data_IF_144105381248
#
_entry.id   IF_144105381248
#
_cell.length_a   1.000
_cell.length_b   1.000
_cell.length_c   1.000
_cell.angle_alpha   90.00
_cell.angle_beta   90.00
_cell.angle_gamma   90.00
#
_symmetry.space_group_name_H-M   'P 1'
#
loop_
_entity.id
_entity.type
_entity.pdbx_description
1 polymer ?
#
# COMPACT_ATOMS: atom_id res chain seq x y z
N UNK A 1 26.04 9.80 -5.84
CA UNK A 1 25.19 10.02 -4.72
C UNK A 1 23.75 9.84 -4.82
N UNK A 2 23.14 8.52 -4.55
CA UNK A 2 21.62 8.36 -4.59
C UNK A 2 21.23 9.41 -3.46
N UNK A 3 20.31 9.80 -3.43
CA UNK A 3 19.21 10.71 -2.71
C UNK A 3 18.51 9.54 -2.65
N UNK A 4 17.99 8.64 -1.63
CA UNK A 4 17.16 7.72 -1.18
C UNK A 4 15.66 8.20 -0.60
N UNK A 5 15.00 8.88 -1.27
CA UNK A 5 14.32 9.88 -0.46
C UNK A 5 13.03 8.53 -0.02
N UNK A 6 12.93 8.78 0.94
CA UNK A 6 11.49 7.97 2.21
C UNK A 6 10.35 7.88 1.67
N UNK A 7 9.87 6.97 1.60
CA UNK A 7 8.29 6.41 1.38
C UNK A 7 7.65 7.10 2.51
N UNK A 8 7.15 7.83 2.32
CA UNK A 8 5.60 8.24 3.47
C UNK A 8 4.38 7.62 3.14
N UNK A 9 3.97 6.42 4.12
CA UNK A 9 2.80 6.55 4.13
C UNK A 9 1.79 6.79 5.52
N UNK A 10 0.59 6.80 5.08
CA UNK A 10 -0.14 7.05 6.27
C UNK A 10 -0.96 5.69 6.26
N UNK A 11 -1.31 5.40 7.90
CA UNK A 11 -1.81 4.39 8.40
C UNK A 11 -2.27 4.49 9.36
N UNK A 12 -3.40 4.18 9.58
CA UNK A 12 -4.68 3.88 10.68
C UNK A 12 -3.42 3.53 12.01
N UNK A 13 -3.92 4.78 13.29
CA UNK A 13 -2.96 4.46 13.93
C UNK A 13 -3.73 3.42 15.21
N UNK A 14 -2.43 2.37 15.15
CA UNK A 14 -2.42 1.07 16.07
C UNK A 14 -2.93 0.87 17.60
N UNK A 15 -1.78 2.31 17.96
CA UNK A 15 -2.15 2.86 19.40
C UNK A 15 -3.34 3.12 19.80
N UNK A 16 -3.38 2.78 21.54
CA UNK A 16 -4.70 3.66 21.94
C UNK A 16 -4.57 4.90 22.21
N UNK A 17 -3.77 5.80 22.48
CA UNK A 17 -3.64 7.02 22.06
C UNK A 17 -3.32 7.90 20.79
N UNK A 18 -3.95 8.81 20.77
CA UNK A 18 -4.15 9.35 19.52
C UNK A 18 -2.21 10.05 19.19
N UNK A 19 -2.07 10.17 18.40
CA UNK A 19 -0.72 11.12 17.92
C UNK A 19 -1.23 12.53 17.79
N UNK A 20 -1.19 13.52 18.95
CA UNK A 20 -1.14 14.60 18.59
C UNK A 20 -0.23 15.53 18.80
N UNK A 21 0.91 14.90 18.68
CA UNK A 21 2.13 15.98 19.04
C UNK A 21 2.46 17.15 17.89
N UNK A 22 1.50 17.07 16.84
CA UNK A 22 1.81 17.87 15.55
C UNK A 22 0.62 19.26 16.21
N UNK A 23 -0.12 19.25 16.59
CA UNK A 23 -1.33 19.94 17.51
C UNK A 23 -0.86 20.92 18.53
N UNK A 24 -0.29 20.10 19.31
CA UNK A 24 0.42 20.44 20.35
C UNK A 24 0.94 19.85 21.50
N UNK A 25 0.66 20.12 22.66
CA UNK A 25 1.56 19.71 24.03
C UNK A 25 0.39 19.15 24.84
N UNK A 26 0.85 17.97 25.60
CA UNK A 26 0.51 17.41 26.90
C UNK A 26 1.51 18.54 27.98
N UNK A 27 0.65 18.76 28.66
CA UNK A 27 1.25 19.76 29.99
C UNK A 27 1.18 18.88 31.21
N UNK A 28 0.95 17.79 31.40
CA UNK A 28 1.59 16.32 32.17
C UNK A 28 1.79 14.82 31.53
N UNK A 29 2.60 14.48 32.07
CA UNK A 29 2.33 13.14 31.40
C UNK A 29 0.75 12.15 31.09
N UNK A 30 0.48 12.30 29.41
CA UNK A 30 -1.31 12.44 29.41
C UNK A 30 -1.39 11.07 29.53
N UNK A 31 -2.50 10.69 29.08
CA UNK A 31 -3.47 10.10 30.19
C UNK A 31 -2.62 8.66 29.94
N UNK A 32 -2.50 8.06 31.05
CA UNK A 32 -1.66 6.64 31.13
C UNK A 32 -2.71 6.07 31.84
N UNK A 33 -3.77 4.89 30.62
CA UNK A 33 -4.82 4.36 30.65
C UNK A 33 -4.50 2.98 31.14
N UNK A 34 -3.03 2.85 31.04
CA UNK A 34 -2.51 1.82 31.92
C UNK A 34 -1.28 1.94 32.28
N UNK A 35 -0.97 1.72 33.52
CA UNK A 35 0.11 2.19 34.35
C UNK A 35 1.49 0.93 33.62
N UNK A 36 1.43 -0.02 33.20
CA UNK A 36 2.32 -0.44 32.99
C UNK A 36 2.23 -1.63 31.71
N UNK A 37 1.63 -0.76 30.52
CA UNK A 37 1.39 -0.49 29.12
C UNK A 37 2.04 0.51 28.73
N UNK A 38 3.74 0.22 28.05
CA UNK A 38 4.51 1.32 26.72
C UNK A 38 3.56 0.83 25.41
N UNK A 39 2.81 2.63 25.51
CA UNK A 39 2.02 2.96 24.56
C UNK A 39 2.92 2.78 23.03
N UNK A 40 4.08 2.17 22.92
CA UNK A 40 4.54 1.82 21.54
C UNK A 40 4.52 0.16 21.08
N UNK A 41 4.17 -0.48 21.96
CA UNK A 41 3.67 -1.46 21.72
C UNK A 41 2.42 -1.62 20.30
N UNK A 42 2.26 -2.31 19.11
CA UNK A 42 1.35 -2.26 18.19
C UNK A 42 0.29 -3.22 19.00
N UNK A 43 0.36 -3.84 19.50
CA UNK A 43 -0.32 -5.23 20.68
C UNK A 43 -1.06 -4.88 22.24
N UNK A 44 -0.99 -3.34 21.83
CA UNK A 44 -2.06 -3.20 23.92
C UNK A 44 -3.46 -4.10 23.73
N UNK A 45 -4.12 -4.07 23.30
CA UNK A 45 -4.80 -4.65 23.05
C UNK A 45 -4.88 -6.22 23.38
N UNK A 46 -4.10 -6.91 22.90
CA UNK A 46 -3.36 -8.42 23.77
C UNK A 46 -3.46 -8.47 25.18
N UNK A 47 -2.84 -7.34 25.66
CA UNK A 47 -2.89 -7.48 27.17
C UNK A 47 -3.80 -6.77 27.88
N UNK A 48 -5.03 -6.38 27.55
CA UNK A 48 -5.78 -5.39 28.20
C UNK A 48 -7.14 -6.52 28.29
N UNK A 49 -7.88 -6.71 29.05
CA UNK A 49 -9.03 -7.17 29.37
C UNK A 49 -10.36 -6.97 28.25
N UNK A 50 -11.07 -7.46 27.66
CA UNK A 50 -12.18 -7.13 26.32
C UNK A 50 -12.93 -5.51 27.12
N UNK A 51 -13.25 -5.95 28.03
CA UNK A 51 -14.14 -4.80 28.70
C UNK A 51 -13.59 -3.49 28.88
N UNK A 52 -12.04 -3.57 29.18
CA UNK A 52 -11.29 -2.30 29.01
C UNK A 52 -10.87 -1.72 28.29
N UNK A 53 -10.57 -2.66 26.85
CA UNK A 53 -10.56 -1.96 25.55
C UNK A 53 -11.07 -0.74 25.04
N UNK A 54 -12.33 -0.55 26.00
CA UNK A 54 -13.28 0.46 24.98
C UNK A 54 -13.28 1.89 25.47
N UNK A 55 -12.57 1.44 26.91
CA UNK A 55 -11.78 3.10 27.63
C UNK A 55 -10.76 2.95 27.15
N UNK A 56 -10.02 1.87 26.79
CA UNK A 56 -8.53 2.05 26.76
C UNK A 56 -8.59 2.85 25.30
N UNK A 57 -9.21 2.95 24.50
CA UNK A 57 -8.74 3.93 23.13
C UNK A 57 -9.70 5.36 23.21
N UNK A 58 -8.36 6.12 23.53
CA UNK A 58 -8.61 7.79 23.31
C UNK A 58 -8.91 7.91 21.28
N UNK A 59 -10.45 8.48 21.07
CA UNK A 59 -10.25 9.63 19.86
C UNK A 59 -9.57 10.41 19.87
N UNK A 60 -9.78 11.47 18.88
CA UNK A 60 -9.01 12.44 18.42
C UNK A 60 -9.92 13.45 18.79
N UNK A 61 -11.05 13.32 18.99
CA UNK A 61 -11.40 14.13 19.78
C UNK A 61 -11.97 14.28 21.36
N UNK A 62 -12.03 13.06 21.88
CA UNK A 62 -11.51 12.92 23.49
C UNK A 62 -10.46 13.86 24.00
N UNK A 63 -9.36 13.13 23.19
CA UNK A 63 -8.10 13.56 23.62
C UNK A 63 -8.08 15.24 23.61
N UNK A 64 -8.69 15.81 22.21
CA UNK A 64 -8.37 17.31 22.23
C UNK A 64 -9.05 17.89 23.83
N UNK A 65 -10.12 17.32 24.28
CA UNK A 65 -11.34 17.79 25.39
C UNK A 65 -10.06 17.48 26.28
N UNK A 66 -9.12 17.21 26.36
CA UNK A 66 -8.44 16.73 27.76
C UNK A 66 -7.92 18.00 28.07
N UNK A 67 -8.61 18.14 29.19
CA UNK A 67 -7.86 19.52 30.21
C UNK A 67 -6.22 19.00 30.46
N UNK A 68 -5.35 18.25 30.19
CA UNK A 68 -4.12 18.18 30.11
C UNK A 68 -3.29 18.60 28.84
N UNK A 69 -4.25 18.57 27.72
CA UNK A 69 -3.91 18.84 26.54
C UNK A 69 -4.05 20.45 25.95
N UNK A 70 -3.10 20.87 25.62
CA UNK A 70 -2.78 22.65 25.19
C UNK A 70 -2.33 22.26 23.71
N UNK A 71 -3.26 23.52 22.49
CA UNK A 71 -2.97 23.21 21.29
C UNK A 71 -2.87 24.64 21.06
N UNK A 72 -1.62 25.44 20.85
CA UNK A 72 -1.49 26.46 20.74
C UNK A 72 -1.75 27.05 19.06
N UNK A 73 -2.03 25.62 18.04
CA UNK A 73 -2.55 26.61 16.76
C UNK A 73 -3.74 26.80 16.47
N UNK A 74 -4.65 26.77 17.77
CA UNK A 74 -6.07 25.93 16.98
C UNK A 74 -6.52 28.08 16.83
N UNK A 75 -7.84 28.29 16.03
CA UNK A 75 -8.02 29.68 15.67
C UNK A 75 -8.78 29.90 16.80
N UNK A 76 -8.55 31.19 17.03
CA UNK A 76 -9.61 31.88 18.05
C UNK A 76 -10.72 32.50 18.14
N UNK A 77 -10.91 32.93 17.05
CA UNK A 77 -12.05 33.75 16.55
C UNK A 77 -12.51 33.31 14.92
N UNK A 78 -13.33 33.89 14.30
CA UNK A 78 -13.70 33.43 12.98
C UNK A 78 -12.91 34.25 12.06
N UNK A 79 -12.10 34.90 12.26
CA UNK A 79 -10.79 35.74 11.22
C UNK A 79 -9.68 34.95 11.21
N UNK A 80 -9.64 34.48 12.19
CA UNK A 80 -8.33 33.57 12.58
C UNK A 80 -9.05 32.00 11.27
N UNK A 81 -10.40 31.65 11.86
CA UNK A 81 -10.41 30.78 11.22
C UNK A 81 -10.30 30.83 9.05
N UNK A 82 -11.11 31.37 9.12
CA UNK A 82 -10.76 32.28 7.31
C UNK A 82 -9.73 32.45 7.30
N UNK A 83 -8.83 33.09 7.54
CA UNK A 83 -6.90 33.23 6.87
C UNK A 83 -6.43 32.01 6.89
N UNK A 84 -7.08 31.13 8.14
CA UNK A 84 -6.50 29.47 7.35
C UNK A 84 -6.87 28.73 6.38
N UNK A 85 -7.97 29.28 6.03
CA UNK A 85 -8.55 28.80 4.94
C UNK A 85 -7.95 28.65 3.25
N UNK A 86 -8.48 27.66 2.47
CA UNK A 86 -7.76 27.94 1.24
C UNK A 86 -8.86 28.25 0.18
N UNK A 87 -8.31 29.37 -1.11
CA UNK A 87 -9.13 29.96 -2.08
C UNK A 87 -8.37 29.65 -3.08
N UNK A 88 -8.82 29.36 -4.27
CA UNK A 88 -7.83 29.30 -5.87
C UNK A 88 -9.16 29.59 -6.58
N UNK A 89 -9.15 31.26 -6.89
CA UNK A 89 -9.44 31.23 -8.13
C UNK A 89 -9.79 30.83 -9.11
N UNK A 90 -8.43 30.46 -10.29
CA UNK A 90 -8.54 29.78 -11.35
C UNK A 90 -9.30 28.81 -11.72
N UNK A 91 -10.22 27.90 -10.49
CA UNK A 91 -10.35 26.91 -10.88
C UNK A 91 -12.16 26.73 -10.16
N UNK A 92 -12.45 28.41 -9.50
CA UNK A 92 -13.79 28.48 -8.85
C UNK A 92 -14.72 29.12 -9.27
N UNK A 93 -15.16 28.59 -10.64
CA UNK A 93 -16.10 29.98 -11.23
C UNK A 93 -17.58 29.60 -10.59
N UNK A 94 -18.21 30.22 -10.33
CA UNK A 94 -19.25 30.13 -9.88
C UNK A 94 -19.97 29.04 -8.28
N UNK A 95 -19.14 28.96 -7.93
CA UNK A 95 -19.05 28.37 -6.41
C UNK A 95 -20.31 28.47 -5.23
N UNK A 96 -20.76 28.01 -4.79
CA UNK A 96 -21.61 28.57 -3.67
C UNK A 96 -20.87 29.22 -2.56
N UNK A 97 -21.33 30.06 -2.12
CA UNK A 97 -20.65 30.69 -0.87
C UNK A 97 -19.97 29.69 0.44
N UNK A 98 -20.60 28.79 0.55
CA UNK A 98 -19.69 27.77 1.56
C UNK A 98 -18.80 27.34 0.73
N UNK A 99 -18.21 27.03 -0.09
CA UNK A 99 -17.00 26.54 -0.79
C UNK A 99 -15.87 27.62 -0.68
N UNK A 100 -16.07 28.82 -0.64
CA UNK A 100 -15.25 30.22 -0.36
C UNK A 100 -14.23 29.57 0.52
N UNK A 101 -14.72 28.86 1.69
CA UNK A 101 -13.25 28.99 2.81
C UNK A 101 -13.29 27.53 2.91
N UNK A 102 -12.49 26.64 2.66
CA UNK A 102 -12.36 25.10 2.71
C UNK A 102 -10.90 25.32 3.23
N UNK A 103 -10.71 24.67 4.44
CA UNK A 103 -9.79 24.12 5.33
C UNK A 103 -8.64 23.83 4.88
N UNK A 104 -7.26 23.53 4.35
CA UNK A 104 -5.90 22.82 4.21
C UNK A 104 -6.75 21.44 4.36
N UNK A 105 -6.74 21.06 5.57
CA UNK A 105 -6.42 19.88 5.89
C UNK A 105 -8.01 18.91 5.05
N UNK A 106 -8.68 19.52 4.18
CA UNK A 106 -9.89 18.83 4.03
C UNK A 106 -9.46 18.47 2.36
N UNK A 107 -8.69 19.08 2.01
CA UNK A 107 -8.18 19.19 0.34
C UNK A 107 -6.46 18.04 0.21
N UNK A 108 -7.06 17.74 1.33
CA UNK A 108 -5.55 16.35 1.83
C UNK A 108 -4.20 16.70 2.13
N UNK A 109 -4.55 18.28 2.34
CA UNK A 109 -3.05 19.11 2.84
C UNK A 109 -2.54 19.39 3.95
N UNK A 110 -1.46 18.85 4.10
CA UNK A 110 -0.52 18.75 5.69
C UNK A 110 -0.79 19.92 6.32
N UNK A 111 -1.71 20.16 7.40
CA UNK A 111 -1.70 20.95 8.26
C UNK A 111 -1.67 21.29 9.71
N UNK A 112 -1.33 21.51 10.22
CA UNK A 112 -1.49 21.30 12.29
C UNK A 112 -2.18 20.53 12.68
N UNK A 113 -3.47 20.57 12.01
CA UNK A 113 -4.94 19.72 12.81
C UNK A 113 -4.64 18.67 11.80
N UNK A 114 -5.00 17.09 12.68
CA UNK A 114 -5.34 16.28 12.16
C UNK A 114 -6.80 15.68 12.09
N UNK A 115 -7.53 15.50 10.87
CA UNK A 115 -8.62 15.03 10.20
C UNK A 115 -8.63 13.93 11.17
N UNK A 116 -8.01 12.73 10.67
CA UNK A 116 -7.99 11.10 11.10
C UNK A 116 -7.25 10.70 11.50
N UNK A 117 -7.16 9.68 12.36
CA UNK A 117 -6.27 8.96 13.41
C UNK A 117 -5.40 7.95 12.51
N UNK A 118 -4.67 8.48 12.28
CA UNK A 118 -3.26 8.28 10.98
C UNK A 118 -2.16 8.60 11.76
N UNK A 119 -1.25 7.71 11.72
CA UNK A 119 0.37 7.99 11.72
C UNK A 119 1.10 8.03 10.64
N UNK A 120 1.97 8.69 10.49
CA UNK A 120 2.56 8.48 9.23
C UNK A 120 4.26 7.99 8.95
N UNK A 121 4.16 6.54 8.36
CA UNK A 121 5.17 6.17 8.45
C UNK A 121 5.95 5.54 7.53
N UNK A 122 7.59 6.38 7.55
CA UNK A 122 8.52 6.33 7.02
C UNK A 122 9.06 5.49 6.54
N UNK A 123 9.30 4.90 5.43
CA UNK A 123 9.74 3.55 5.05
C UNK A 123 11.00 4.02 3.99
N UNK A 124 12.20 3.09 4.04
CA UNK A 124 13.03 3.32 3.09
C UNK A 124 12.06 2.45 1.67
N UNK A 125 12.11 3.10 0.51
CA UNK A 125 12.25 2.73 -0.41
C UNK A 125 12.45 1.20 -0.63
N UNK A 126 11.70 0.33 -1.12
CA UNK A 126 12.43 -1.33 -1.81
C UNK A 126 13.29 -1.17 -2.47
N UNK A 127 14.64 -1.54 -2.68
CA UNK A 127 15.52 -2.23 -3.28
C UNK A 127 14.67 -2.85 -4.57
N UNK A 128 14.59 -1.98 -5.81
CA UNK A 128 14.03 -3.11 -6.98
C UNK A 128 14.90 -4.35 -6.88
N UNK A 129 13.78 -5.12 -7.21
CA UNK A 129 14.42 -7.02 -6.79
C UNK A 129 14.18 -7.14 -8.52
N UNK A 130 15.20 -6.58 -8.78
CA UNK A 130 15.61 -7.39 -10.44
C UNK A 130 17.10 -6.82 -10.69
N UNK A 131 17.88 -7.60 -11.23
CA UNK A 131 18.78 -7.09 -11.74
C UNK A 131 18.21 -6.54 -13.57
N UNK A 132 18.98 -6.09 -14.32
CA UNK A 132 18.06 -5.59 -15.61
C UNK A 132 18.32 -6.84 -16.03
N UNK A 133 16.83 -7.11 -16.70
CA UNK A 133 17.12 -8.01 -17.89
C UNK A 133 17.14 -7.60 -18.56
N UNK A 134 18.58 -8.13 -19.45
CA UNK A 134 18.84 -7.44 -20.83
C UNK A 134 18.61 -8.55 -21.63
N UNK A 135 17.46 -7.84 -22.50
CA UNK A 135 16.90 -8.32 -23.97
C UNK A 135 18.09 -8.32 -24.63
N UNK A 136 18.85 -9.66 -25.27
CA UNK A 136 19.59 -9.67 -26.02
C UNK A 136 18.68 -8.36 -27.49
N UNK A 137 20.04 -7.48 -27.71
CA UNK A 137 18.96 -6.66 -29.02
C UNK A 137 18.72 -7.30 -29.97
N UNK A 138 17.64 -7.50 -30.72
CA UNK A 138 16.99 -7.70 -31.71
C UNK A 138 17.81 -7.25 -33.05
N UNK A 139 18.93 -7.09 -33.00
CA UNK A 139 19.29 -6.58 -34.56
C UNK A 139 18.79 -7.29 -35.40
N UNK A 140 17.44 -5.98 -36.05
CA UNK A 140 16.68 -6.43 -37.10
C UNK A 140 17.54 -6.38 -38.35
N UNK A 141 18.32 -8.10 -38.67
CA UNK A 141 18.91 -8.24 -39.71
C UNK A 141 17.72 -7.68 -40.69
N UNK A 142 17.79 -6.32 -41.42
CA UNK A 142 17.34 -6.50 -42.64
C UNK A 142 17.96 -7.08 -43.71
N UNK A 143 17.24 -8.12 -44.33
CA UNK A 143 17.01 -8.90 -45.14
C UNK A 143 17.86 -7.78 -46.21
N UNK A 144 18.81 -8.25 -47.11
CA UNK A 144 19.74 -8.14 -47.82
C UNK A 144 20.38 -9.12 -48.56
N UNK A 145 19.61 -9.36 -49.97
CA UNK A 145 18.87 -10.73 -51.03
C UNK A 145 20.79 -10.67 -51.46
N UNK A 146 20.74 -11.80 -52.28
CA UNK A 146 22.09 -12.12 -52.74
C UNK A 146 23.35 -13.30 -52.55
N UNK A 147 23.84 -14.23 -52.71
CA UNK A 147 24.93 -15.11 -52.28
C UNK A 147 24.50 -16.38 -52.04
N UNK A 148 24.97 -17.21 -53.12
CA UNK A 148 25.07 -18.41 -53.28
C UNK A 148 26.73 -18.77 -52.33
N UNK A 149 26.13 -20.45 -51.40
CA UNK A 149 26.46 -21.07 -51.20
C UNK A 149 26.93 -22.04 -50.14
N UNK A 150 26.16 -23.53 -50.39
CA UNK A 150 26.51 -24.60 -49.53
C UNK A 150 26.57 -24.92 -48.03
N UNK A 151 26.25 -25.60 -47.25
CA UNK A 151 26.33 -26.60 -46.91
C UNK A 151 26.06 -26.59 -45.18
N UNK A 152 24.82 -27.58 -44.58
CA UNK A 152 24.49 -27.84 -43.36
C UNK A 152 24.18 -26.72 -42.64
N UNK A 153 22.56 -26.19 -42.80
CA UNK A 153 21.59 -26.75 -41.79
C UNK A 153 21.49 -26.20 -40.68
N UNK A 154 21.13 -24.70 -40.33
CA UNK A 154 20.29 -23.98 -39.66
C UNK A 154 19.67 -24.70 -38.84
N UNK A 155 20.38 -25.24 -37.49
CA UNK A 155 19.61 -24.90 -36.05
C UNK A 155 18.98 -23.89 -36.19
N UNK A 156 18.01 -23.93 -36.69
CA UNK A 156 16.62 -22.49 -36.57
C UNK A 156 16.24 -22.83 -34.78
N UNK A 157 16.81 -22.37 -33.88
CA UNK A 157 16.35 -22.64 -32.81
C UNK A 157 14.82 -22.31 -32.40
N UNK A 158 14.06 -23.06 -32.76
CA UNK A 158 12.17 -22.55 -32.82
C UNK A 158 12.11 -21.96 -31.23
N UNK A 159 11.66 -20.60 -30.93
CA UNK A 159 11.69 -19.80 -30.61
C UNK A 159 10.32 -20.00 -29.38
N UNK A 160 10.21 -21.03 -28.58
CA UNK A 160 9.29 -21.95 -28.28
C UNK A 160 9.50 -20.59 -27.02
N UNK A 161 7.96 -20.37 -26.65
CA UNK A 161 7.47 -19.48 -25.73
C UNK A 161 7.61 -20.33 -24.80
N UNK A 162 7.92 -20.13 -23.53
CA UNK A 162 7.89 -20.48 -22.17
C UNK A 162 7.17 -21.20 -21.16
N UNK A 163 5.73 -20.72 -21.83
CA UNK A 163 4.13 -21.21 -21.88
C UNK A 163 4.34 -22.44 -22.74
N UNK A 164 4.46 -22.83 -23.75
CA UNK A 164 4.66 -24.01 -24.52
C UNK A 164 5.84 -25.12 -24.39
N UNK A 165 5.99 -25.17 -23.58
CA UNK A 165 6.44 -26.45 -22.81
C UNK A 165 5.82 -27.35 -22.65
N UNK A 166 5.68 -28.73 -22.70
CA UNK A 166 4.63 -29.52 -22.49
C UNK A 166 5.50 -30.32 -21.32
N UNK A 167 4.57 -29.83 -20.18
CA UNK A 167 5.12 -29.92 -18.66
C UNK A 167 4.26 -31.45 -17.99
N UNK A 168 3.74 -31.97 -19.11
CA UNK A 168 2.60 -33.52 -18.68
C UNK A 168 4.11 -34.72 -19.03
N UNK A 169 4.61 -35.22 -18.00
CA UNK A 169 5.33 -36.33 -17.64
C UNK A 169 4.74 -37.36 -18.54
N UNK A 170 5.36 -37.73 -19.62
CA UNK A 170 4.86 -39.13 -21.36
C UNK A 170 5.41 -40.51 -20.10
N UNK A 171 4.46 -40.35 -19.52
CA UNK A 171 4.49 -42.09 -18.98
C UNK A 171 3.96 -43.17 -19.49
N UNK A 172 3.54 -44.26 -19.16
CA UNK A 172 2.86 -45.14 -19.73
C UNK A 172 1.36 -44.45 -18.90
N UNK A 173 1.17 -43.73 -18.45
CA UNK A 173 -0.52 -43.46 -17.78
C UNK A 173 -1.43 -43.07 -19.27
N UNK A 174 -1.06 -43.59 -20.11
CA UNK A 174 -2.31 -43.66 -21.21
C UNK A 174 -3.75 -44.65 -20.24
N UNK A 175 -4.71 -44.30 -20.91
CA UNK A 175 -5.73 -44.79 -20.15
C UNK A 175 -6.14 -46.27 -19.41
N UNK A 176 -5.45 -46.73 -20.18
CA UNK A 176 -5.47 -48.42 -19.91
C UNK A 176 -4.04 -48.28 -18.51
N UNK A 177 -3.88 -47.59 -18.41
CA UNK A 177 -2.80 -48.07 -16.58
C UNK A 177 -3.52 -47.14 -15.23
N UNK A 178 -4.44 -46.85 -15.30
CA UNK A 178 -5.40 -46.32 -14.19
C UNK A 178 -6.62 -46.77 -14.39
N UNK A 179 -7.27 -47.81 -14.11
CA UNK A 179 -8.52 -48.71 -14.87
C UNK A 179 -9.70 -48.21 -13.52
N UNK A 180 -8.77 -47.09 -12.63
CA UNK A 180 -10.01 -46.82 -11.79
C UNK A 180 -10.45 -45.35 -11.61
N UNK A 181 -9.64 -44.72 -12.33
CA UNK A 181 -9.96 -43.05 -12.70
C UNK A 181 -10.01 -42.67 -13.95
N UNK A 182 -9.49 -43.12 -15.28
CA UNK A 182 -9.42 -42.84 -16.58
C UNK A 182 -10.51 -43.86 -16.93
N UNK A 183 -11.57 -43.02 -17.97
CA UNK A 183 -12.71 -43.57 -18.72
C UNK A 183 -12.45 -43.38 -20.03
N UNK A 184 -12.71 -44.30 -20.71
CA UNK A 184 -13.46 -45.11 -21.95
C UNK A 184 -13.55 -43.49 -23.07
N UNK A 185 -13.66 -43.62 -24.21
CA UNK A 185 -14.32 -42.46 -24.90
C UNK A 185 -16.10 -42.24 -24.91
N UNK A 186 -16.40 -43.20 -24.38
CA UNK A 186 -17.64 -43.80 -24.74
C UNK A 186 -18.25 -44.02 -22.89
N UNK A 187 -17.33 -43.07 -22.28
CA UNK A 187 -17.39 -42.74 -20.54
C UNK A 187 -17.81 -43.81 -19.87
N UNK A 188 -17.51 -44.94 -20.13
CA UNK A 188 -17.33 -46.48 -19.18
C UNK A 188 -15.77 -46.31 -18.71
N UNK A 189 -15.61 -47.07 -17.34
CA UNK A 189 -14.67 -47.39 -16.82
C UNK A 189 -13.79 -48.50 -17.54
N UNK A 190 -12.43 -48.94 -17.75
CA UNK A 190 -11.56 -49.69 -17.82
C UNK A 190 -11.75 -50.52 -16.76
N UNK A 191 -12.12 -52.27 -17.45
CA UNK A 191 -12.39 -53.34 -16.83
C UNK A 191 -10.75 -53.56 -16.05
N UNK A 192 -10.45 -54.06 -14.65
CA UNK A 192 -9.57 -54.50 -13.62
C UNK A 192 -9.49 -55.94 -14.52
#
# INVERSE_FOLDING_TARGET
MCSSGLIVKSVRNPYSLPDLSREGKWLVHGHEIVKDVCQEEERINSKIETHERLFAHQTLSTARRDCRYRSDKVPKDSLDFMLSSIYYHDKDLFVPKMYTAIQPESIDKETWRQLRNQIKVYSKPSVPLGHEIKYAEIESKRSLTSGKSSGLEASARKRIHPSSLQLAIEGPHTDRTNPGYSRKIDGTYYGI
#
